data_IF_291449260968
#
_entry.id   IF_291449260968
#
_cell.length_a   1.000
_cell.length_b   1.000
_cell.length_c   1.000
_cell.angle_alpha   90.00
_cell.angle_beta   90.00
_cell.angle_gamma   90.00
#
_symmetry.space_group_name_H-M   'P 1'
#
loop_
_entity.id
_entity.type
_entity.pdbx_description
1 polymer ?
#
# COMPACT_ATOMS: atom_id res chain seq x y z
N UNK A 1 25.44 6.74 48.75
CA UNK A 1 25.11 7.68 48.29
C UNK A 1 23.75 8.66 48.98
N UNK A 2 24.57 9.69 49.05
CA UNK A 2 23.48 10.85 49.84
C UNK A 2 21.78 11.07 48.96
N UNK A 3 20.96 11.33 49.24
CA UNK A 3 19.59 11.20 48.60
C UNK A 3 19.50 12.94 47.75
N UNK A 4 20.46 13.60 48.29
CA UNK A 4 20.46 14.98 47.35
C UNK A 4 21.63 14.79 46.31
N UNK A 5 22.14 13.70 46.07
CA UNK A 5 22.75 13.65 44.42
C UNK A 5 22.44 12.70 43.74
N UNK A 6 21.45 11.89 44.77
CA UNK A 6 20.07 11.03 43.46
C UNK A 6 19.18 12.22 43.20
N UNK A 7 18.65 13.01 43.71
CA UNK A 7 17.96 13.74 43.10
C UNK A 7 18.44 14.91 42.27
N UNK A 8 19.83 15.46 42.18
CA UNK A 8 20.68 15.99 41.08
C UNK A 8 21.28 15.22 39.83
N UNK A 9 21.36 13.65 40.20
CA UNK A 9 21.45 12.63 38.69
C UNK A 9 20.32 12.50 38.12
N UNK A 10 18.88 12.41 39.32
CA UNK A 10 17.93 12.55 38.26
C UNK A 10 16.99 13.69 37.84
N UNK A 11 17.24 14.47 38.10
CA UNK A 11 17.17 15.83 37.43
C UNK A 11 17.92 16.13 36.56
N UNK A 12 19.21 15.66 36.42
CA UNK A 12 20.00 15.87 34.74
C UNK A 12 19.88 14.60 34.15
N UNK A 13 19.44 13.59 34.45
CA UNK A 13 18.85 12.34 33.60
C UNK A 13 17.98 13.05 32.64
N UNK A 14 16.39 13.51 33.61
CA UNK A 14 15.28 13.65 33.15
C UNK A 14 15.21 14.96 32.16
N UNK A 15 16.07 16.11 32.21
CA UNK A 15 16.45 17.23 31.53
C UNK A 15 17.13 16.50 30.41
N UNK A 16 18.16 15.49 30.04
CA UNK A 16 18.54 15.41 28.97
C UNK A 16 18.13 14.22 28.09
N UNK A 17 17.27 13.35 28.92
CA UNK A 17 16.34 12.55 28.16
C UNK A 17 14.79 12.53 28.38
N UNK A 18 14.25 13.58 29.01
CA UNK A 18 12.79 14.11 28.69
C UNK A 18 12.77 15.16 28.05
N UNK A 19 13.49 15.38 26.89
CA UNK A 19 13.91 16.56 26.30
C UNK A 19 12.18 16.25 25.15
N UNK A 20 11.23 17.14 25.42
CA UNK A 20 9.81 16.34 25.23
C UNK A 20 10.01 17.17 23.40
N UNK A 21 10.55 18.22 23.36
CA UNK A 21 10.54 19.12 22.42
C UNK A 21 11.48 18.47 21.04
N UNK A 22 12.68 17.93 21.88
CA UNK A 22 13.43 16.75 20.95
C UNK A 22 12.44 15.65 20.27
N UNK A 23 11.43 15.45 21.28
CA UNK A 23 11.26 14.30 20.53
C UNK A 23 9.72 14.37 19.74
N UNK A 24 9.09 16.09 20.56
CA UNK A 24 8.62 16.78 19.73
C UNK A 24 8.62 16.73 17.91
N UNK A 25 9.90 17.34 17.78
CA UNK A 25 9.99 17.52 16.45
C UNK A 25 10.78 16.16 16.04
N UNK A 26 11.40 15.58 16.16
CA UNK A 26 11.27 14.24 15.52
C UNK A 26 10.06 13.46 15.07
N UNK A 27 8.87 13.14 15.89
CA UNK A 27 7.62 13.10 15.30
C UNK A 27 7.46 14.11 14.45
N UNK A 28 7.06 15.32 14.50
CA UNK A 28 6.69 16.13 13.25
C UNK A 28 7.99 16.42 12.00
N UNK A 29 9.00 16.22 12.25
CA UNK A 29 10.39 15.68 10.78
C UNK A 29 9.89 14.71 10.15
N UNK A 30 9.18 13.27 10.82
CA UNK A 30 8.76 12.28 10.65
C UNK A 30 7.47 12.15 9.77
N UNK A 31 6.27 12.50 10.18
CA UNK A 31 5.08 13.57 9.81
C UNK A 31 5.27 14.03 8.67
N UNK A 32 5.71 15.03 8.53
CA UNK A 32 5.63 16.01 7.42
C UNK A 32 7.00 15.28 6.82
N UNK A 33 8.10 14.26 6.81
CA UNK A 33 8.71 13.73 5.60
C UNK A 33 7.88 12.43 4.98
N UNK A 34 7.10 12.11 4.91
CA UNK A 34 6.13 11.28 4.93
C UNK A 34 5.72 11.05 3.34
N UNK A 35 6.36 10.43 2.52
CA UNK A 35 6.03 9.89 0.94
C UNK A 35 4.97 10.38 0.31
N UNK A 36 4.67 10.55 -0.41
CA UNK A 36 2.99 10.47 -1.66
C UNK A 36 3.19 8.92 -1.69
N UNK A 37 1.27 8.95 -1.28
CA UNK A 37 1.03 7.34 -1.21
C UNK A 37 1.14 6.74 -2.72
N UNK A 38 1.43 5.53 -3.15
CA UNK A 38 1.26 4.79 -4.46
C UNK A 38 -0.12 4.07 -4.23
N UNK A 39 -0.51 3.69 -5.55
CA UNK A 39 -1.91 2.61 -5.96
C UNK A 39 -1.65 1.35 -4.63
N UNK A 40 -0.43 1.08 -4.72
CA UNK A 40 -0.43 0.12 -3.90
C UNK A 40 -0.57 -0.02 -2.21
N UNK A 41 -0.94 -1.09 -1.86
CA UNK A 41 -1.98 -1.31 -0.47
C UNK A 41 -1.01 -1.14 0.71
N UNK A 42 0.48 -1.99 0.35
CA UNK A 42 1.41 -1.76 1.16
C UNK A 42 2.21 -0.02 1.74
N UNK A 43 1.78 0.93 0.98
CA UNK A 43 2.42 2.42 0.92
C UNK A 43 1.21 2.92 1.86
N UNK A 44 -0.34 2.57 1.50
CA UNK A 44 -1.38 3.23 2.21
C UNK A 44 -1.33 2.63 3.41
N UNK A 45 -1.16 1.60 4.06
CA UNK A 45 -1.28 0.60 5.30
C UNK A 45 -0.04 1.70 5.91
N UNK A 46 1.18 1.60 5.55
CA UNK A 46 2.67 2.18 6.23
C UNK A 46 2.24 3.75 6.51
N UNK A 47 1.51 4.39 5.79
CA UNK A 47 1.15 5.93 5.36
C UNK A 47 0.01 6.22 6.84
N UNK A 48 -0.58 5.71 6.51
CA UNK A 48 -1.71 5.30 7.95
C UNK A 48 -1.00 5.20 9.16
N UNK A 49 -0.44 4.15 9.13
CA UNK A 49 0.55 3.17 10.52
C UNK A 49 1.39 4.81 10.90
N UNK A 50 2.22 5.32 10.51
CA UNK A 50 3.09 6.37 10.87
C UNK A 50 2.29 7.28 11.09
N UNK A 51 1.35 8.16 10.60
CA UNK A 51 0.43 8.88 10.96
C UNK A 51 -0.37 8.73 12.05
N UNK A 52 -0.97 7.43 12.21
CA UNK A 52 -1.14 6.88 13.56
C UNK A 52 0.36 7.25 14.89
N UNK A 53 1.09 6.74 14.14
CA UNK A 53 2.11 6.66 15.69
C UNK A 53 2.56 7.88 16.09
N UNK A 54 2.85 8.70 14.41
CA UNK A 54 3.09 10.26 15.26
C UNK A 54 2.00 11.08 16.19
N UNK A 55 0.68 10.80 15.87
CA UNK A 55 -0.41 11.10 16.08
C UNK A 55 -0.68 10.90 17.75
N UNK A 56 -0.47 10.07 17.93
CA UNK A 56 -0.21 8.97 19.13
C UNK A 56 0.92 9.26 20.03
N UNK A 57 1.98 9.84 19.40
CA UNK A 57 3.02 10.37 20.44
C UNK A 57 3.04 11.46 20.60
N UNK A 58 2.36 12.27 20.07
CA UNK A 58 2.36 13.69 20.48
C UNK A 58 1.05 13.90 21.19
N UNK A 59 -0.14 13.20 20.92
CA UNK A 59 -1.07 13.26 22.08
C UNK A 59 -0.28 12.81 23.35
N UNK A 60 0.98 11.85 23.64
CA UNK A 60 1.31 11.53 25.23
C UNK A 60 2.17 11.75 25.63
N UNK A 61 3.07 13.08 24.60
CA UNK A 61 3.55 14.39 24.78
C UNK A 61 3.31 15.25 25.44
N UNK A 62 1.48 15.41 25.37
CA UNK A 62 0.49 16.47 26.32
C UNK A 62 0.04 17.25 25.23
N UNK A 63 0.22 16.90 23.77
CA UNK A 63 -0.03 18.11 22.53
C UNK A 63 -1.62 17.91 22.38
N UNK A 64 -2.42 18.73 21.92
CA UNK A 64 -3.61 19.06 21.68
C UNK A 64 -3.67 18.60 20.37
N UNK A 65 -3.82 17.37 19.82
CA UNK A 65 -3.58 16.77 18.34
C UNK A 65 -4.96 17.53 17.48
N UNK A 66 -6.03 17.38 18.38
CA UNK A 66 -7.49 17.60 17.74
C UNK A 66 -7.58 19.04 17.03
N UNK A 67 -6.86 20.32 18.22
CA UNK A 67 -6.83 21.71 17.43
C UNK A 67 -6.23 21.63 15.89
N UNK A 68 -5.21 20.79 15.57
CA UNK A 68 -4.59 20.43 14.33
C UNK A 68 -5.29 19.77 12.96
N UNK A 69 -6.69 18.83 13.66
CA UNK A 69 -7.07 18.11 12.62
C UNK A 69 -7.35 18.80 11.07
N UNK A 70 -7.58 19.94 11.15
CA UNK A 70 -7.95 20.28 9.99
C UNK A 70 -6.60 20.67 8.83
N UNK A 71 -5.25 21.44 9.67
CA UNK A 71 -4.09 21.63 8.32
C UNK A 71 -3.88 20.17 8.49
N UNK A 72 -4.06 19.56 9.17
CA UNK A 72 -2.91 18.19 9.00
C UNK A 72 -3.90 17.25 8.05
N UNK A 73 -5.55 17.11 8.29
CA UNK A 73 -5.92 16.49 6.73
C UNK A 73 -5.98 17.55 5.54
N UNK A 74 -5.44 18.50 5.56
CA UNK A 74 -5.06 19.41 4.21
C UNK A 74 -4.18 19.24 3.78
N UNK A 75 -2.82 18.67 4.61
CA UNK A 75 -1.61 18.06 4.28
C UNK A 75 -1.50 16.60 3.72
N UNK A 76 -1.90 15.91 4.47
CA UNK A 76 -2.12 14.46 4.18
C UNK A 76 -2.97 13.95 2.76
N UNK A 77 -4.47 15.07 2.74
CA UNK A 77 -4.79 14.62 1.62
C UNK A 77 -3.84 15.01 0.17
N UNK A 78 -3.07 16.33 0.43
CA UNK A 78 -2.15 16.37 -0.56
C UNK A 78 -1.30 15.20 -0.94
N UNK A 79 -0.99 14.24 -0.02
CA UNK A 79 -0.39 13.66 0.28
C UNK A 79 -0.51 11.98 -0.12
N UNK A 80 -1.79 12.08 -0.64
CA UNK A 80 -2.49 10.88 -1.19
C UNK A 80 -2.85 10.41 -2.68
N UNK A 81 -2.34 9.67 -3.64
CA UNK A 81 -2.84 10.02 -4.84
C UNK A 81 -4.21 9.96 -5.39
N UNK A 82 -4.57 10.15 -6.74
CA UNK A 82 -5.77 10.78 -7.07
C UNK A 82 -6.86 9.71 -6.47
N UNK A 83 -6.65 8.37 -6.72
CA UNK A 83 -8.03 7.71 -6.92
C UNK A 83 -8.17 7.83 -4.88
N UNK A 84 -7.27 7.94 -4.21
CA UNK A 84 -7.53 7.25 -3.21
C UNK A 84 -8.20 8.91 -2.30
N UNK A 85 -7.69 9.78 -2.75
CA UNK A 85 -7.95 11.62 -2.56
C UNK A 85 -9.40 11.19 -2.78
N UNK A 86 -10.04 10.95 -4.59
CA UNK A 86 -11.16 10.98 -4.57
C UNK A 86 -12.08 10.50 -3.72
N UNK A 87 -11.62 9.18 -3.35
CA UNK A 87 -12.55 8.32 -2.68
C UNK A 87 -12.46 8.85 -0.77
N UNK A 88 -11.70 9.52 -0.91
CA UNK A 88 -11.79 10.15 0.67
C UNK A 88 -12.92 11.56 0.53
N UNK A 89 -12.89 12.33 -0.57
CA UNK A 89 -13.71 13.64 -0.80
C UNK A 89 -15.42 13.08 -1.16
N UNK A 90 -15.20 11.83 -1.57
CA UNK A 90 -17.07 11.17 -1.74
C UNK A 90 -17.46 11.06 -0.22
N UNK A 91 -16.19 10.44 0.57
CA UNK A 91 -16.43 9.64 1.98
C UNK A 91 -17.01 11.20 2.64
N UNK A 92 -16.03 12.46 3.02
CA UNK A 92 -16.70 13.65 3.84
C UNK A 92 -17.94 14.11 3.20
N UNK A 93 -17.97 14.01 2.11
CA UNK A 93 -19.23 14.70 1.05
C UNK A 93 -20.52 14.32 2.23
N UNK A 94 -20.51 13.51 2.94
CA UNK A 94 -21.59 13.17 3.24
C UNK A 94 -21.44 12.63 5.10
N UNK A 95 -20.40 13.07 5.39
CA UNK A 95 -20.24 13.08 6.92
C UNK A 95 -20.07 14.40 7.32
N UNK A 96 -20.58 14.46 8.91
CA UNK A 96 -19.66 15.66 9.73
C UNK A 96 -18.20 16.00 9.22
N UNK A 97 -17.72 17.21 9.81
CA UNK A 97 -16.04 17.23 9.50
C UNK A 97 -15.24 16.65 10.20
N UNK A 98 -14.61 15.97 9.39
CA UNK A 98 -13.76 14.53 9.72
C UNK A 98 -12.87 14.71 10.39
N UNK A 99 -12.36 13.52 11.40
CA UNK A 99 -11.20 14.01 12.45
C UNK A 99 -10.25 13.20 12.14
N UNK A 100 -9.40 13.30 12.23
CA UNK A 100 -7.85 12.73 12.04
C UNK A 100 -7.75 11.17 12.43
N UNK A 101 -8.68 10.41 12.99
CA UNK A 101 -8.87 9.30 13.66
C UNK A 101 -10.33 9.07 12.37
N UNK A 102 -10.77 9.41 12.42
CA UNK A 102 -11.69 8.83 10.79
C UNK A 102 -10.80 9.13 9.27
N UNK A 103 -9.95 9.77 9.46
CA UNK A 103 -8.99 9.65 7.68
C UNK A 103 -8.55 8.57 8.25
N UNK A 104 -7.47 8.20 9.35
CA UNK A 104 -6.72 7.21 9.96
C UNK A 104 -7.54 5.71 9.44
N UNK A 105 -8.61 5.58 9.90
CA UNK A 105 -9.82 4.43 9.98
C UNK A 105 -10.04 4.28 8.10
N UNK A 106 -10.53 5.59 7.89
CA UNK A 106 -10.70 5.14 6.25
C UNK A 106 -9.66 4.95 5.15
N UNK A 107 -8.16 5.22 5.66
CA UNK A 107 -7.07 4.65 5.28
C UNK A 107 -6.74 3.22 5.27
N UNK A 108 -6.77 2.96 6.65
CA UNK A 108 -6.96 1.01 6.69
C UNK A 108 -7.81 0.58 6.01
N UNK A 109 -8.99 1.05 5.79
CA UNK A 109 -9.88 0.29 5.51
C UNK A 109 -9.63 0.03 3.76
N UNK A 110 -9.33 1.13 3.64
CA UNK A 110 -9.18 1.65 2.09
C UNK A 110 -7.68 0.37 1.67
N UNK A 111 -6.73 0.59 2.37
CA UNK A 111 -5.75 -0.67 2.25
C UNK A 111 -6.58 -2.40 2.47
N UNK A 112 -7.50 -2.41 3.46
CA UNK A 112 -7.41 -3.91 3.13
C UNK A 112 -8.41 -4.11 1.95
N UNK A 113 -9.43 -3.03 1.29
CA UNK A 113 -9.99 -3.50 -0.02
C UNK A 113 -8.47 -3.75 -1.08
N UNK A 114 -7.70 -2.52 -1.23
CA UNK A 114 -6.68 -2.58 -1.93
C UNK A 114 -6.14 -4.39 -1.93
N UNK A 115 -5.76 -4.67 -0.90
CA UNK A 115 -4.99 -5.85 -0.78
C UNK A 115 -6.05 -7.14 -1.08
N UNK A 116 -7.22 -7.17 -0.53
CA UNK A 116 -8.33 -8.06 -1.40
C UNK A 116 -8.40 -8.46 -2.86
N UNK A 117 -8.47 -7.33 -3.39
CA UNK A 117 -8.89 -6.84 -4.71
C UNK A 117 -7.64 -7.53 -5.62
N UNK A 118 -5.95 -6.83 -5.55
CA UNK A 118 -4.58 -7.66 -5.76
C UNK A 118 -4.68 -8.56 -6.02
N UNK A 119 -5.01 -9.89 -5.01
CA UNK A 119 -4.75 -10.97 -4.92
C UNK A 119 -5.38 -11.53 -6.04
N UNK A 120 -7.15 -11.28 -6.21
CA UNK A 120 -8.11 -12.09 -7.06
C UNK A 120 -6.98 -12.17 -8.38
N UNK A 121 -6.35 -11.06 -9.19
CA UNK A 121 -5.63 -10.66 -10.36
C UNK A 121 -4.78 -11.74 -10.53
N UNK A 122 -3.47 -12.64 -10.04
CA UNK A 122 -2.79 -13.44 -10.09
C UNK A 122 -3.55 -14.82 -10.19
N UNK A 123 -4.52 -15.11 -9.38
CA UNK A 123 -5.11 -16.30 -9.86
C UNK A 123 -5.76 -16.75 -10.87
N UNK A 124 -5.83 -16.08 -12.07
CA UNK A 124 -6.41 -15.56 -13.52
C UNK A 124 -5.32 -16.67 -14.02
N UNK A 125 -4.50 -17.54 -13.95
CA UNK A 125 -3.45 -18.29 -15.03
C UNK A 125 -4.06 -19.96 -15.02
N UNK A 126 -4.93 -19.72 -15.75
CA UNK A 126 -5.57 -20.79 -16.86
C UNK A 126 -4.15 -21.94 -17.35
N UNK A 127 -4.08 -23.34 -16.35
CA UNK A 127 -2.94 -24.42 -16.50
C UNK A 127 -3.76 -25.04 -18.02
N UNK A 128 -2.75 -23.96 -18.89
CA UNK A 128 -2.17 -24.81 -20.19
C UNK A 128 -1.90 -25.86 -20.32
N UNK A 129 -3.03 -26.89 -20.19
CA UNK A 129 -2.49 -28.46 -20.36
C UNK A 129 -1.64 -28.53 -21.92
N UNK A 130 -0.02 -28.69 -21.62
CA UNK A 130 0.19 -29.34 -22.71
C UNK A 130 -0.32 -30.71 -23.36
N UNK A 131 -0.65 -30.50 -24.45
CA UNK A 131 -1.10 -31.83 -25.56
C UNK A 131 0.36 -32.16 -26.09
N UNK A 132 0.69 -33.31 -25.41
CA UNK A 132 2.13 -34.18 -26.40
C UNK A 132 1.93 -34.89 -27.47
N UNK A 133 1.92 -34.20 -28.63
CA UNK A 133 1.51 -35.09 -30.31
C UNK A 133 2.98 -36.08 -30.04
N UNK A 134 1.70 -37.14 -29.62
CA UNK A 134 2.67 -38.62 -29.91
C UNK A 134 2.22 -39.07 -31.33
N UNK A 135 3.66 -38.69 -32.29
CA UNK A 135 3.80 -39.45 -33.48
C UNK A 135 3.88 -40.66 -33.61
N UNK A 136 3.26 -41.24 -34.04
CA UNK A 136 3.66 -42.92 -34.43
C UNK A 136 2.86 -42.80 -36.03
N UNK A 137 3.76 -43.10 -36.74
CA UNK A 137 3.51 -43.44 -38.18
C UNK A 137 3.25 -44.82 -38.10
N UNK A 138 2.62 -45.34 -39.38
CA UNK A 138 2.96 -46.32 -39.44
C UNK A 138 2.62 -46.54 -41.62
N UNK A 139 4.21 -47.11 -42.23
CA UNK A 139 4.03 -47.28 -43.30
C UNK A 139 3.42 -47.94 -44.18
N UNK A 140 2.56 -48.08 -45.45
CA UNK A 140 2.56 -48.76 -46.64
C UNK A 140 2.26 -48.02 -47.89
N UNK A 141 2.50 -48.72 -48.59
CA UNK A 141 3.46 -48.87 -49.33
C UNK A 141 3.78 -48.82 -51.31
N UNK A 142 4.66 -48.42 -51.94
CA UNK A 142 4.87 -47.74 -52.86
C UNK A 142 4.70 -49.35 -54.02
N UNK A 143 3.91 -49.35 -54.92
CA UNK A 143 3.79 -49.77 -56.04
C UNK A 143 3.47 -49.22 -57.28
N UNK A 144 3.93 -48.72 -58.68
CA UNK A 144 4.20 -48.12 -59.58
C UNK A 144 3.92 -49.67 -61.35
N UNK A 145 4.07 -49.44 -62.30
CA UNK A 145 2.91 -48.54 -63.18
C UNK A 145 2.59 -49.61 -64.37
N UNK A 146 1.79 -49.15 -65.13
CA UNK A 146 1.86 -49.37 -66.85
C UNK A 146 0.51 -48.20 -67.96
N UNK A 147 1.59 -48.42 -68.75
CA UNK A 147 1.00 -47.58 -69.86
C UNK A 147 -0.65 -47.57 -70.64
N UNK A 148 -1.18 -46.79 -71.12
CA UNK A 148 -1.90 -46.60 -72.30
C UNK A 148 -2.92 -45.21 -72.60
N UNK A 149 -3.68 -44.74 -73.29
CA UNK A 149 -3.45 -44.67 -74.59
C UNK A 149 -3.75 -43.31 -75.17
N UNK A 150 -3.15 -42.63 -76.02
CA UNK A 150 -3.47 -41.59 -77.34
C UNK A 150 -4.62 -41.46 -78.15
N UNK A 151 -4.53 -39.45 -78.74
CA UNK A 151 -5.80 -39.32 -79.96
C UNK A 151 -7.09 -39.04 -79.72
N UNK A 152 -7.70 -37.88 -79.89
CA UNK A 152 -7.36 -36.84 -81.72
C UNK A 152 -7.65 -35.47 -81.40
N UNK A 153 -7.39 -34.62 -81.60
CA UNK A 153 -7.70 -33.55 -82.86
C UNK A 153 -9.14 -33.25 -82.93
N UNK A 154 -10.03 -32.27 -83.02
CA UNK A 154 -9.12 -31.27 -84.01
C UNK A 154 -9.58 -29.61 -83.05
#
# INVERSE_FOLDING_TARGET
LTASNYAVCWDTLSRRYDNTHLQTNAHLEDLFSLPTTTANPVHVRAFAGKLAECVGALTALGHEVVGWAVPLLFWCTKRLHNKLREAWEERIRTEVPPSLSDFIAFLHERARILEATHHSTDASGVPQKHYDRISSGNAIHASQPVTSLTISTA
#
